data_IF_567928818235
#
_entry.id   IF_567928818235
#
_cell.length_a   1.000
_cell.length_b   1.000
_cell.length_c   1.000
_cell.angle_alpha   90.00
_cell.angle_beta   90.00
_cell.angle_gamma   90.00
#
_symmetry.space_group_name_H-M   'P 1'
#
loop_
_entity.id
_entity.type
_entity.pdbx_description
1 polymer ?
#
# COMPACT_ATOMS: atom_id res chain seq x y z
N UNK A 1 -28.14 -2.52 -2.07
CA UNK A 1 -28.31 -4.12 -1.77
C UNK A 1 -28.82 -5.10 -2.01
N UNK A 2 -28.53 -5.37 -3.05
CA UNK A 2 -28.48 -6.85 -3.75
C UNK A 2 -27.96 -8.10 -2.95
N UNK A 3 -28.75 -8.71 -2.09
CA UNK A 3 -27.72 -9.89 -1.17
C UNK A 3 -28.06 -11.06 -2.32
N UNK A 4 -27.17 -11.00 -3.21
CA UNK A 4 -27.25 -11.90 -4.37
C UNK A 4 -26.43 -13.56 -2.89
N UNK A 5 -27.53 -14.22 -3.15
CA UNK A 5 -27.39 -15.84 -2.27
C UNK A 5 -26.47 -16.41 -3.23
N UNK A 6 -25.19 -16.35 -3.01
CA UNK A 6 -24.44 -17.30 -3.88
C UNK A 6 -24.56 -18.57 -2.93
N UNK A 7 -25.78 -19.61 -3.49
CA UNK A 7 -25.19 -20.98 -3.05
C UNK A 7 -23.88 -21.53 -3.39
N UNK A 8 -22.65 -21.50 -2.82
CA UNK A 8 -21.56 -22.09 -3.56
C UNK A 8 -22.12 -23.46 -3.60
N UNK A 9 -22.34 -24.18 -4.59
CA UNK A 9 -22.29 -25.34 -4.91
C UNK A 9 -20.92 -25.82 -4.68
N UNK A 10 -20.74 -26.60 -3.40
CA UNK A 10 -19.37 -27.46 -3.57
C UNK A 10 -19.50 -28.32 -4.25
N UNK A 11 -19.47 -28.39 -5.42
CA UNK A 11 -19.32 -29.65 -6.27
C UNK A 11 -18.06 -30.29 -5.83
N UNK A 12 -18.01 -31.56 -5.39
CA UNK A 12 -17.06 -32.66 -5.15
C UNK A 12 -15.98 -32.66 -6.64
N UNK A 13 -15.11 -31.81 -5.95
CA UNK A 13 -13.85 -31.53 -6.98
C UNK A 13 -12.94 -32.85 -6.82
N UNK A 14 -13.53 -34.11 -7.30
CA UNK A 14 -12.41 -35.33 -7.38
C UNK A 14 -11.70 -35.06 -8.36
N UNK A 15 -10.18 -34.69 -7.67
CA UNK A 15 -9.26 -34.79 -8.54
C UNK A 15 -8.30 -33.32 -8.67
N UNK A 16 -9.33 -32.03 -8.03
CA UNK A 16 -8.37 -31.12 -8.35
C UNK A 16 -7.60 -30.83 -6.53
N UNK A 17 -6.28 -30.19 -6.95
CA UNK A 17 -6.03 -29.32 -5.80
C UNK A 17 -6.80 -28.30 -5.15
N UNK A 18 -7.12 -27.48 -6.05
CA UNK A 18 -8.09 -26.33 -5.90
C UNK A 18 -8.15 -25.38 -6.67
N UNK A 19 -9.09 -24.66 -6.71
CA UNK A 19 -9.36 -23.79 -7.08
C UNK A 19 -9.95 -21.72 -7.26
N UNK A 20 -9.56 -20.97 -8.04
CA UNK A 20 -9.73 -19.79 -8.02
C UNK A 20 -10.86 -19.20 -9.23
N UNK A 21 -11.53 -18.68 -8.38
CA UNK A 21 -12.94 -17.86 -8.99
C UNK A 21 -12.44 -16.35 -9.03
N UNK A 22 -12.24 -15.83 -10.54
CA UNK A 22 -12.23 -13.91 -10.42
C UNK A 22 -14.01 -13.47 -10.62
N UNK A 23 -14.24 -13.30 -9.75
CA UNK A 23 -15.46 -12.35 -9.50
C UNK A 23 -15.41 -11.12 -9.51
N UNK A 24 -14.22 -10.51 -10.31
CA UNK A 24 -14.06 -8.93 -10.80
C UNK A 24 -14.54 -8.98 -12.07
N UNK A 25 -14.23 -7.08 -11.97
CA UNK A 25 -14.68 -7.25 -13.75
C UNK A 25 -13.27 -6.97 -14.45
N UNK A 26 -12.52 -7.14 -14.04
CA UNK A 26 -10.68 -7.58 -14.55
C UNK A 26 -9.97 -8.40 -14.73
N UNK A 27 -9.73 -8.99 -15.89
CA UNK A 27 -8.52 -9.57 -15.71
C UNK A 27 -7.60 -10.43 -14.45
N UNK A 28 -7.15 -11.09 -13.75
CA UNK A 28 -5.88 -11.43 -13.08
C UNK A 28 -5.02 -12.18 -13.18
N UNK A 29 -4.12 -11.89 -12.76
CA UNK A 29 -2.65 -13.38 -12.32
C UNK A 29 -3.15 -13.96 -11.57
N UNK A 30 -3.19 -15.44 -11.32
CA UNK A 30 -3.12 -15.82 -9.96
C UNK A 30 -1.52 -16.80 -10.03
N UNK A 31 -0.95 -16.56 -8.59
CA UNK A 31 0.07 -17.62 -8.81
C UNK A 31 0.19 -18.11 -7.11
N UNK A 32 0.98 -19.33 -7.00
CA UNK A 32 0.89 -19.71 -5.66
C UNK A 32 1.98 -19.36 -4.97
N UNK A 33 2.66 -18.78 -4.46
CA UNK A 33 4.13 -18.41 -3.89
C UNK A 33 4.87 -20.09 -3.32
N UNK A 34 5.90 -20.12 -4.19
CA UNK A 34 6.93 -21.07 -3.34
C UNK A 34 6.44 -21.94 -4.22
N UNK A 35 5.36 -22.25 -5.21
CA UNK A 35 5.23 -23.17 -6.38
C UNK A 35 5.84 -22.62 -7.59
N UNK A 36 5.20 -23.44 -8.96
CA UNK A 36 5.44 -23.11 -10.32
C UNK A 36 4.28 -22.40 -10.39
N UNK A 37 2.15 -23.10 -10.31
CA UNK A 37 1.24 -22.43 -11.00
C UNK A 37 1.30 -20.82 -10.68
N UNK A 38 1.01 -20.61 -11.78
CA UNK A 38 0.66 -19.12 -12.02
C UNK A 38 0.07 -18.74 -13.60
N UNK A 39 -1.22 -18.38 -13.51
CA UNK A 39 -2.22 -18.51 -14.61
C UNK A 39 -2.73 -17.20 -14.66
N UNK A 40 -3.31 -16.78 -15.57
CA UNK A 40 -4.00 -15.58 -16.08
C UNK A 40 -5.45 -16.43 -16.26
N UNK A 41 -6.32 -15.90 -15.28
CA UNK A 41 -8.14 -15.90 -14.72
C UNK A 41 -8.54 -14.39 -15.53
N UNK A 42 -9.41 -14.29 -16.33
CA UNK A 42 -10.75 -13.93 -16.95
C UNK A 42 -11.70 -13.40 -15.85
N UNK A 43 -12.41 -12.54 -16.22
CA UNK A 43 -13.82 -11.69 -15.81
C UNK A 43 -14.71 -12.77 -15.72
N UNK A 44 -15.34 -13.45 -14.39
CA UNK A 44 -16.34 -14.43 -14.45
C UNK A 44 -15.76 -16.13 -14.90
N UNK A 45 -14.41 -15.97 -14.45
CA UNK A 45 -14.04 -17.25 -14.87
C UNK A 45 -13.38 -17.77 -13.97
N UNK A 46 -12.85 -19.21 -13.65
CA UNK A 46 -12.48 -19.56 -12.83
C UNK A 46 -10.97 -20.77 -13.15
N UNK A 47 -10.03 -20.72 -12.64
CA UNK A 47 -8.17 -21.90 -12.88
C UNK A 47 -8.76 -22.72 -11.67
N UNK A 48 -8.07 -23.80 -12.06
CA UNK A 48 -7.67 -24.63 -11.06
C UNK A 48 -6.28 -25.46 -10.91
N UNK A 49 -5.82 -26.14 -10.03
CA UNK A 49 -4.88 -27.08 -10.54
C UNK A 49 -5.09 -28.51 -9.93
N UNK A 50 -5.03 -29.34 -11.01
CA UNK A 50 -5.14 -30.87 -10.25
C UNK A 50 -3.77 -31.67 -9.33
N UNK A 51 -4.49 -32.30 -8.49
CA UNK A 51 -3.64 -32.67 -6.78
C UNK A 51 -2.23 -33.42 -7.39
N UNK A 52 -2.68 -33.89 -8.59
CA UNK A 52 -1.12 -35.06 -9.56
C UNK A 52 -0.21 -33.90 -9.77
N UNK A 53 -0.36 -32.17 -9.73
CA UNK A 53 0.69 -31.48 -10.06
C UNK A 53 1.41 -30.97 -8.47
N UNK A 54 2.63 -31.71 -8.91
CA UNK A 54 3.13 -31.17 -7.68
C UNK A 54 3.84 -29.96 -8.13
N UNK A 55 4.04 -29.32 -9.20
CA UNK A 55 4.20 -28.02 -9.35
C UNK A 55 3.21 -27.00 -8.46
N UNK A 56 2.15 -27.39 -8.06
CA UNK A 56 0.61 -26.44 -7.67
C UNK A 56 0.20 -26.54 -6.36
N UNK A 57 0.87 -27.99 -5.83
CA UNK A 57 0.85 -28.18 -4.82
C UNK A 57 2.47 -28.80 -3.81
N UNK A 58 3.23 -28.19 -3.53
CA UNK A 58 4.76 -28.86 -3.43
C UNK A 58 4.63 -29.41 -2.27
N UNK A 59 3.40 -29.67 -1.29
CA UNK A 59 3.85 -30.58 -0.41
C UNK A 59 3.16 -31.94 -0.63
N UNK A 60 2.35 -31.88 -1.80
CA UNK A 60 1.43 -32.82 -2.03
C UNK A 60 0.20 -33.29 -1.06
N UNK A 61 -0.15 -32.36 -0.26
CA UNK A 61 -1.58 -32.48 0.52
C UNK A 61 -1.93 -31.40 0.77
N UNK A 62 -3.76 -32.26 0.41
CA UNK A 62 -4.54 -31.29 0.15
C UNK A 62 -4.88 -30.20 1.49
N UNK A 63 -4.94 -30.49 2.23
CA UNK A 63 -4.48 -29.46 4.28
C UNK A 63 -3.31 -28.95 4.14
N UNK A 64 -2.53 -28.78 3.43
CA UNK A 64 -1.35 -27.78 3.29
C UNK A 64 -1.96 -26.54 3.04
N UNK A 65 -1.40 -25.36 3.83
CA UNK A 65 -1.58 -24.02 3.45
C UNK A 65 -0.52 -23.77 2.66
N UNK A 66 -1.33 -22.93 1.47
CA UNK A 66 -0.33 -22.11 0.16
C UNK A 66 -0.59 -20.93 0.36
N UNK A 67 -0.20 -20.36 -0.04
CA UNK A 67 -0.10 -18.54 -0.32
C UNK A 67 -0.80 -18.36 -1.61
N UNK A 68 -1.61 -18.00 -1.88
CA UNK A 68 -2.29 -16.93 -3.32
C UNK A 68 -2.01 -16.01 -3.60
N UNK A 69 -1.21 -15.17 -4.45
CA UNK A 69 -0.77 -14.10 -4.88
C UNK A 69 -1.30 -13.65 -6.04
N UNK A 70 -2.68 -12.54 -6.09
CA UNK A 70 -3.42 -12.44 -7.01
C UNK A 70 -2.96 -10.73 -7.37
N UNK A 71 -3.11 -10.52 -8.79
CA UNK A 71 -2.62 -9.65 -9.64
C UNK A 71 -3.39 -9.26 -10.12
N UNK A 72 -3.80 -7.92 -10.48
CA UNK A 72 -4.83 -7.49 -12.04
C UNK A 72 -3.84 -7.22 -12.58
N UNK A 73 -4.29 -7.66 -14.42
CA UNK A 73 -4.06 -7.71 -15.59
C UNK A 73 -4.46 -6.93 -16.77
N UNK A 74 -5.48 -5.46 -15.61
CA UNK A 74 -5.62 -4.73 -16.90
C UNK A 74 -4.67 -3.55 -17.11
N UNK A 75 -5.13 -3.06 -18.62
CA UNK A 75 -3.77 -2.30 -18.84
C UNK A 75 -3.50 -0.80 -18.41
N UNK A 76 -4.08 -0.92 -17.18
CA UNK A 76 -3.39 -0.16 -15.96
C UNK A 76 -1.78 -0.34 -15.65
N UNK A 77 -0.87 0.56 -15.80
CA UNK A 77 0.39 0.17 -15.47
C UNK A 77 0.72 -0.29 -14.22
N UNK A 78 -0.57 -0.01 -13.19
CA UNK A 78 -0.12 -0.16 -11.53
C UNK A 78 -1.31 -1.14 -11.32
N UNK A 79 -0.80 -2.68 -11.30
CA UNK A 79 -1.41 -3.88 -11.11
C UNK A 79 -1.52 -4.22 -9.48
N UNK A 80 -2.83 -4.05 -9.18
CA UNK A 80 -3.22 -4.76 -8.03
C UNK A 80 -2.68 -5.68 -7.48
N UNK A 81 -1.82 -5.81 -6.11
CA UNK A 81 -1.67 -7.70 -5.54
C UNK A 81 -2.14 -7.74 -4.67
N UNK A 82 -2.48 -8.96 -3.98
CA UNK A 82 -3.28 -9.32 -3.25
C UNK A 82 -2.61 -10.97 -2.71
N UNK A 83 -2.26 -11.18 -1.21
CA UNK A 83 -1.80 -12.23 -1.09
C UNK A 83 -2.39 -12.64 0.01
N UNK A 84 -3.45 -14.25 -0.20
CA UNK A 84 -4.16 -14.81 0.65
C UNK A 84 -3.61 -16.34 1.36
N UNK A 85 -3.99 -17.00 2.60
CA UNK A 85 -3.59 -17.84 2.60
C UNK A 85 -5.14 -18.87 2.17
N UNK A 86 -4.97 -20.11 1.71
CA UNK A 86 -5.86 -20.89 1.51
C UNK A 86 -5.31 -22.59 1.38
N UNK A 87 -6.01 -23.36 1.62
CA UNK A 87 -5.93 -24.99 1.65
C UNK A 87 -5.43 -25.34 0.46
N UNK A 88 -4.84 -26.09 0.02
CA UNK A 88 -4.61 -26.69 -1.22
C UNK A 88 -5.16 -27.52 -1.63
N UNK A 89 -6.65 -27.58 -0.87
CA UNK A 89 -8.01 -28.73 -1.39
C UNK A 89 -9.23 -27.70 -1.13
N UNK A 90 -8.49 -26.58 -0.91
CA UNK A 90 -9.98 -25.29 -0.89
C UNK A 90 -9.79 -24.79 -2.26
N UNK A 91 -10.37 -23.45 -2.17
CA UNK A 91 -10.90 -22.58 -2.57
C UNK A 91 -10.31 -21.09 -2.27
N UNK A 92 -9.88 -20.25 -3.77
CA UNK A 92 -10.14 -18.81 -3.29
C UNK A 92 -10.83 -18.08 -4.57
N UNK A 93 -11.69 -17.14 -3.66
CA UNK A 93 -12.79 -16.00 -4.37
C UNK A 93 -11.91 -14.88 -4.17
N UNK A 94 -11.69 -14.31 -6.04
CA UNK A 94 -11.67 -13.08 -5.76
C UNK A 94 -12.66 -12.17 -6.00
N UNK A 95 -12.89 -11.36 -5.39
CA UNK A 95 -14.02 -9.98 -5.40
C UNK A 95 -13.77 -8.97 -5.53
N UNK A 96 -15.16 -8.14 -6.45
CA UNK A 96 -14.88 -6.73 -6.22
C UNK A 96 -16.07 -6.20 -5.41
N UNK A 97 -16.31 -5.36 -4.65
CA UNK A 97 -17.03 -4.79 -3.67
C UNK A 97 -17.44 -3.37 -4.64
N UNK A 98 -18.29 -2.88 -4.93
CA UNK A 98 -18.69 -1.66 -5.06
C UNK A 98 -18.31 -0.60 -4.07
N UNK A 99 -17.98 0.65 -4.52
CA UNK A 99 -17.36 1.51 -3.66
C UNK A 99 -18.88 2.44 -2.96
N UNK A 100 -19.14 3.06 -2.12
CA UNK A 100 -19.93 3.92 -1.63
C UNK A 100 -19.85 5.03 -3.36
N UNK A 101 -21.77 5.94 -3.42
CA UNK A 101 -21.54 6.27 -4.13
C UNK A 101 -20.74 7.74 -4.03
N UNK A 102 -20.45 8.40 -2.95
CA UNK A 102 -19.58 9.30 -2.90
C UNK A 102 -18.01 9.17 -3.33
N UNK A 103 -17.71 8.48 -3.91
CA UNK A 103 -16.54 8.27 -4.36
C UNK A 103 -16.53 8.34 -5.95
N UNK A 104 -16.03 9.29 -6.68
CA UNK A 104 -16.13 9.27 -8.39
C UNK A 104 -15.26 8.39 -9.06
N UNK A 105 -14.18 7.68 -8.23
CA UNK A 105 -13.59 6.65 -8.86
C UNK A 105 -14.11 4.97 -9.72
N UNK A 106 -13.68 5.12 -11.10
CA UNK A 106 -14.64 3.94 -11.73
C UNK A 106 -14.12 2.75 -11.82
N UNK A 107 -13.32 2.06 -10.75
CA UNK A 107 -13.02 0.72 -9.95
C UNK A 107 -13.39 0.28 -8.25
N UNK A 108 -14.36 -0.86 -8.27
CA UNK A 108 -14.83 -1.39 -7.38
C UNK A 108 -13.22 -1.59 -6.62
N UNK A 109 -13.64 -2.17 -4.90
CA UNK A 109 -12.45 -2.71 -4.41
C UNK A 109 -12.34 -4.43 -4.45
N UNK A 110 -11.04 -4.62 -4.91
CA UNK A 110 -11.14 -5.93 -4.99
C UNK A 110 -10.76 -6.39 -3.82
N UNK A 111 -10.71 -7.88 -3.45
CA UNK A 111 -10.94 -8.44 -2.40
C UNK A 111 -10.02 -9.75 -2.55
N UNK A 112 -9.65 -10.61 -1.64
CA UNK A 112 -9.51 -11.99 -1.99
C UNK A 112 -9.56 -13.03 -1.02
N UNK A 113 -10.80 -13.56 -0.69
CA UNK A 113 -10.91 -14.65 0.23
C UNK A 113 -10.41 -16.13 0.10
N UNK A 114 -9.85 -16.50 0.81
CA UNK A 114 -8.93 -18.13 1.10
C UNK A 114 -9.82 -19.14 2.06
N UNK A 115 -10.05 -20.17 1.17
CA UNK A 115 -10.69 -21.03 2.47
C UNK A 115 -10.42 -22.39 2.25
N UNK A 116 -10.56 -23.13 3.76
CA UNK A 116 -10.32 -24.28 3.46
C UNK A 116 -11.16 -25.47 2.80
N UNK A 117 -10.47 -26.75 2.95
CA UNK A 117 -11.35 -27.38 1.93
C UNK A 117 -12.70 -27.68 2.43
N UNK A 118 -13.15 -27.59 4.13
CA UNK A 118 -14.10 -27.81 4.51
C UNK A 118 -15.32 -26.32 4.35
N UNK A 119 -14.51 -25.49 3.26
CA UNK A 119 -15.56 -24.47 3.09
C UNK A 119 -15.34 -23.46 4.27
N UNK A 120 -14.38 -23.98 5.22
CA UNK A 120 -14.27 -22.76 5.92
C UNK A 120 -13.69 -21.69 5.43
N UNK A 121 -13.35 -20.23 5.95
CA UNK A 121 -12.71 -19.20 5.99
C UNK A 121 -11.42 -18.90 6.64
N UNK A 122 -10.36 -19.31 5.57
CA UNK A 122 -8.77 -19.20 6.07
C UNK A 122 -8.26 -18.36 6.08
N UNK A 123 -8.09 -17.52 5.12
CA UNK A 123 -7.91 -16.10 5.06
C UNK A 123 -8.44 -14.95 4.22
N UNK A 124 -8.34 -14.08 4.73
CA UNK A 124 -8.89 -12.77 3.27
C UNK A 124 -7.64 -11.32 3.34
N UNK A 125 -7.96 -10.72 2.18
CA UNK A 125 -6.75 -10.13 1.71
C UNK A 125 -7.50 -8.94 0.78
N UNK A 126 -7.64 -7.38 1.40
CA UNK A 126 -7.12 -7.41 2.57
C UNK A 126 -7.74 -7.98 3.34
N UNK A 127 -7.24 -8.34 4.71
CA UNK A 127 -7.81 -9.39 5.92
C UNK A 127 -8.90 -8.76 6.62
N UNK A 128 -10.14 -8.83 7.40
CA UNK A 128 -10.88 -8.25 8.47
C UNK A 128 -10.31 -9.19 9.51
N UNK A 129 -9.83 -8.62 10.86
CA UNK A 129 -9.62 -8.97 11.66
C UNK A 129 -10.82 -8.45 13.14
N UNK A 130 -12.01 -9.16 12.67
CA UNK A 130 -12.80 -8.91 14.30
C UNK A 130 -12.27 -9.55 15.47
N UNK A 131 -11.58 -8.57 16.43
CA UNK A 131 -11.71 -9.36 17.86
C UNK A 131 -10.37 -9.14 18.07
N UNK A 132 -10.32 -9.77 19.54
CA UNK A 132 -9.35 -9.26 20.49
C UNK A 132 -8.02 -10.35 20.38
N UNK A 133 -7.88 -10.52 19.03
CA UNK A 133 -6.28 -11.43 18.81
C UNK A 133 -4.96 -10.15 18.55
N UNK A 134 -4.09 -11.17 19.56
CA UNK A 134 -2.73 -10.45 18.91
C UNK A 134 -2.46 -10.03 17.43
N UNK A 135 -1.93 -8.82 17.16
CA UNK A 135 -1.30 -8.63 16.17
C UNK A 135 -0.15 -8.41 15.52
N UNK A 136 -0.03 -9.30 14.93
CA UNK A 136 1.14 -9.03 14.36
C UNK A 136 1.53 -8.21 12.74
N UNK A 137 1.61 -7.41 13.08
CA UNK A 137 1.35 -5.95 11.60
C UNK A 137 3.14 -5.37 11.62
N UNK A 138 3.90 -5.78 10.94
CA UNK A 138 5.22 -5.48 10.35
C UNK A 138 5.38 -4.77 9.31
N UNK A 139 6.27 -3.51 9.48
CA UNK A 139 6.05 -2.56 8.32
C UNK A 139 7.67 -1.90 8.99
N UNK A 140 8.47 -2.06 7.68
CA UNK A 140 9.59 -1.33 7.42
C UNK A 140 9.67 0.04 7.15
N UNK A 141 10.20 1.09 8.12
CA UNK A 141 10.36 2.60 7.82
C UNK A 141 11.37 2.89 7.87
N UNK A 142 11.27 3.82 6.93
CA UNK A 142 12.48 4.95 6.75
C UNK A 142 11.69 6.54 6.40
N UNK A 143 12.98 7.36 6.21
CA UNK A 143 12.70 8.70 5.79
C UNK A 143 13.68 9.33 5.25
N UNK A 144 14.17 10.48 4.26
CA UNK A 144 14.82 11.47 4.31
C UNK A 144 16.24 10.67 4.20
N UNK A 145 15.85 10.07 2.27
CA UNK A 145 16.64 9.42 1.75
C UNK A 145 17.83 10.12 0.79
N UNK A 146 16.90 10.99 0.38
CA UNK A 146 17.09 12.34 -0.09
C UNK A 146 17.66 12.66 -1.50
N UNK A 147 17.89 11.68 -2.18
CA UNK A 147 18.10 10.95 -3.75
C UNK A 147 18.77 12.86 -4.31
N UNK A 148 19.95 12.62 -4.33
CA UNK A 148 20.42 13.62 -5.09
C UNK A 148 21.37 14.02 -6.62
N UNK A 149 20.77 14.32 -7.74
CA UNK A 149 21.44 14.18 -8.98
C UNK A 149 22.94 14.75 -8.86
N UNK A 150 24.06 14.08 -9.93
CA UNK A 150 24.92 14.86 -9.90
C UNK A 150 24.91 15.89 -10.84
N UNK A 151 25.22 17.28 -9.99
CA UNK A 151 24.71 18.73 -10.61
C UNK A 151 23.65 19.37 -10.00
N UNK A 152 23.04 18.49 -9.71
CA UNK A 152 22.03 19.14 -8.56
C UNK A 152 22.38 19.46 -7.50
N UNK A 153 23.59 18.74 -6.61
CA UNK A 153 24.06 18.84 -5.63
C UNK A 153 25.68 18.90 -5.55
N UNK A 154 26.56 20.02 -5.18
CA UNK A 154 27.53 20.52 -5.00
C UNK A 154 28.27 19.65 -4.01
N UNK A 155 27.92 19.03 -3.15
CA UNK A 155 28.38 18.61 -1.28
C UNK A 155 29.58 17.37 -1.83
N UNK A 156 30.82 17.26 -1.95
CA UNK A 156 31.20 15.74 -1.33
C UNK A 156 31.09 14.35 -1.32
N UNK A 157 29.49 14.92 -0.01
CA UNK A 157 29.35 13.32 0.51
C UNK A 157 28.33 12.91 -0.24
N UNK A 158 27.34 13.87 -1.61
CA UNK A 158 26.54 13.11 -2.02
C UNK A 158 26.07 11.77 -2.71
N UNK A 159 27.41 11.27 -3.58
CA UNK A 159 27.80 10.16 -3.98
C UNK A 159 27.50 9.12 -2.89
N UNK A 160 28.32 9.65 -1.06
CA UNK A 160 28.13 7.97 0.02
C UNK A 160 26.65 8.02 0.48
N UNK A 161 25.73 9.61 0.01
CA UNK A 161 24.36 9.48 0.56
C UNK A 161 23.85 8.88 0.19
N UNK A 162 24.00 8.94 -1.56
CA UNK A 162 22.89 7.96 -2.70
C UNK A 162 23.09 7.09 -2.52
N UNK A 163 24.48 6.22 -2.06
CA UNK A 163 24.89 4.93 -1.81
C UNK A 163 24.07 4.20 -0.72
N UNK A 164 24.00 4.97 0.31
CA UNK A 164 23.67 4.54 1.70
C UNK A 164 22.39 4.55 1.22
N UNK A 165 21.54 5.54 0.75
CA UNK A 165 20.06 5.18 0.66
C UNK A 165 19.87 4.34 0.13
N UNK A 166 20.29 3.93 -1.22
CA UNK A 166 20.27 2.74 -2.23
C UNK A 166 20.35 1.35 -1.35
N UNK A 167 21.46 1.29 -0.99
CA UNK A 167 21.52 0.06 0.28
C UNK A 167 20.24 -0.47 1.49
N UNK A 168 20.10 0.89 1.72
CA UNK A 168 19.31 1.03 2.98
C UNK A 168 18.11 0.13 1.97
N UNK A 169 17.01 0.93 0.74
CA UNK A 169 16.18 0.16 -0.41
C UNK A 169 15.90 -1.04 -0.20
N UNK A 170 17.20 -1.28 -0.56
CA UNK A 170 17.45 -2.74 -1.06
C UNK A 170 17.72 -3.84 -0.24
N UNK A 171 17.93 -3.00 1.12
CA UNK A 171 17.79 -3.90 2.34
C UNK A 171 16.63 -4.07 2.58
N UNK A 172 15.48 -3.01 2.86
CA UNK A 172 14.23 -3.49 2.98
C UNK A 172 13.45 -4.24 1.93
N UNK A 173 13.58 -3.79 0.39
CA UNK A 173 13.45 -4.49 -0.28
C UNK A 173 13.65 -6.09 -0.60
N UNK A 174 14.80 -6.55 0.01
CA UNK A 174 15.44 -7.96 0.16
C UNK A 174 14.50 -8.47 1.55
N UNK A 175 14.34 -7.69 2.70
CA UNK A 175 13.44 -8.10 4.13
C UNK A 175 12.20 -8.59 3.76
N UNK A 176 11.64 -7.20 2.64
CA UNK A 176 9.97 -7.75 2.36
C UNK A 176 10.09 -8.55 1.36
N UNK A 177 10.86 -8.79 0.55
CA UNK A 177 10.93 -10.39 -0.35
C UNK A 177 10.79 -11.50 0.70
N UNK A 178 11.60 -11.20 1.85
CA UNK A 178 12.31 -13.26 2.71
C UNK A 178 11.51 -13.60 3.13
N UNK A 179 10.04 -12.19 4.17
CA UNK A 179 9.94 -12.19 4.94
C UNK A 179 8.69 -11.95 5.20
N UNK A 180 7.43 -12.81 4.76
CA UNK A 180 6.13 -12.57 4.44
C UNK A 180 5.08 -11.74 5.36
N UNK A 181 5.77 -11.78 6.91
CA UNK A 181 4.70 -11.32 8.20
C UNK A 181 5.56 -9.96 7.49
N UNK A 182 6.41 -9.05 7.02
CA UNK A 182 6.38 -8.10 6.36
C UNK A 182 5.27 -7.07 5.63
N UNK A 183 5.05 -6.35 5.79
CA UNK A 183 3.49 -6.07 4.68
C UNK A 183 4.08 -4.61 4.35
N UNK A 184 4.81 -3.84 4.65
CA UNK A 184 5.12 -2.74 3.18
C UNK A 184 6.57 -2.21 3.87
N UNK A 185 7.02 -0.73 3.40
CA UNK A 185 7.95 -0.16 3.34
C UNK A 185 7.26 1.45 3.64
N UNK A 186 6.79 2.01 4.73
CA UNK A 186 6.72 3.25 5.19
C UNK A 186 7.62 4.46 4.63
N UNK A 187 7.30 5.39 4.16
CA UNK A 187 8.38 6.08 4.26
C UNK A 187 7.81 8.16 4.59
N UNK A 188 8.47 8.50 5.63
CA UNK A 188 7.80 9.82 6.06
C UNK A 188 8.49 10.99 5.26
N UNK A 189 8.44 10.67 4.13
CA UNK A 189 9.13 12.16 3.16
C UNK A 189 10.53 12.32 2.78
N UNK A 190 11.16 13.32 1.94
CA UNK A 190 11.83 13.56 1.59
C UNK A 190 12.93 12.34 1.10
N UNK A 191 12.75 11.99 -0.16
CA UNK A 191 12.91 10.93 -1.15
C UNK A 191 13.54 11.26 -2.03
N UNK A 192 13.47 12.40 -2.52
CA UNK A 192 14.57 13.22 -3.41
C UNK A 192 15.31 14.41 -2.99
N UNK A 193 15.72 15.43 -2.72
CA UNK A 193 16.71 16.37 -2.39
C UNK A 193 16.30 17.77 -2.73
N UNK A 194 15.67 17.62 -4.28
CA UNK A 194 15.60 19.04 -5.13
C UNK A 194 14.47 18.43 -5.78
N UNK A 195 13.83 17.44 -5.71
CA UNK A 195 12.30 16.65 -6.79
C UNK A 195 12.93 16.86 -8.39
N UNK A 196 14.10 16.40 -8.65
CA UNK A 196 14.34 16.53 -9.61
C UNK A 196 13.86 15.60 -10.66
N UNK A 197 13.68 15.48 -11.64
CA UNK A 197 13.33 14.13 -12.64
C UNK A 197 14.21 12.97 -12.27
N UNK A 198 15.40 13.27 -12.49
CA UNK A 198 16.90 12.43 -12.26
C UNK A 198 16.75 11.82 -10.38
N UNK A 199 16.77 12.61 -9.49
CA UNK A 199 16.59 12.12 -8.63
C UNK A 199 15.29 11.04 -7.75
N UNK A 200 14.13 11.55 -8.87
CA UNK A 200 12.85 10.74 -8.47
C UNK A 200 13.37 9.34 -9.22
N UNK A 201 13.71 9.32 -10.54
CA UNK A 201 13.87 8.06 -11.19
C UNK A 201 15.22 7.35 -10.72
N UNK A 202 15.93 7.29 -9.86
CA UNK A 202 17.03 7.08 -8.99
C UNK A 202 16.37 6.34 -7.91
N UNK A 203 15.36 7.23 -7.40
CA UNK A 203 14.66 7.01 -5.97
C UNK A 203 13.81 5.48 -6.38
N UNK A 204 12.80 5.52 -7.53
CA UNK A 204 12.21 4.52 -8.15
C UNK A 204 13.10 3.14 -8.52
N UNK A 205 14.25 3.53 -8.93
CA UNK A 205 15.40 2.44 -9.16
C UNK A 205 15.45 2.11 -8.14
N UNK A 206 15.59 2.40 -7.15
CA UNK A 206 16.38 1.65 -5.59
C UNK A 206 15.12 0.43 -4.72
N UNK A 207 13.83 0.94 -5.69
CA UNK A 207 12.76 0.09 -5.19
C UNK A 207 12.02 -0.25 -6.41
N UNK A 208 12.77 -0.98 -7.19
CA UNK A 208 12.22 -1.46 -8.15
C UNK A 208 11.46 -2.87 -8.06
N UNK A 209 10.68 -3.01 -9.05
CA UNK A 209 9.55 -3.95 -8.83
C UNK A 209 8.95 -4.81 -7.54
N UNK A 210 8.87 -3.30 -6.39
CA UNK A 210 8.23 -3.96 -5.29
C UNK A 210 7.61 -2.13 -5.06
N UNK A 211 7.53 -1.73 -5.72
CA UNK A 211 6.91 0.30 -5.45
C UNK A 211 5.65 -0.01 -4.83
N UNK A 212 4.82 -0.95 -4.90
CA UNK A 212 3.11 -1.34 -4.43
C UNK A 212 3.31 -1.50 -3.03
N UNK A 213 4.73 -2.11 -2.76
CA UNK A 213 4.28 -2.14 -1.14
C UNK A 213 5.08 -0.74 -0.50
N UNK A 214 5.38 0.21 -1.12
CA UNK A 214 5.94 1.28 -0.49
C UNK A 214 4.91 2.45 -0.73
N UNK A 215 4.95 2.70 0.97
CA UNK A 215 4.03 3.77 1.43
C UNK A 215 4.50 5.26 1.86
N UNK A 216 4.92 6.09 0.39
CA UNK A 216 5.36 7.11 0.54
C UNK A 216 4.86 8.28 0.50
N UNK A 217 5.27 8.93 1.51
CA UNK A 217 4.81 10.59 1.85
C UNK A 217 6.00 11.52 1.21
N UNK A 218 5.34 12.73 0.91
CA UNK A 218 6.46 13.67 0.69
C UNK A 218 6.79 14.63 2.19
N UNK A 219 8.20 15.21 1.71
CA UNK A 219 9.10 15.92 2.96
C UNK A 219 8.96 17.52 2.10
N UNK A 220 9.57 18.69 2.72
CA UNK A 220 9.80 19.82 1.97
C UNK A 220 11.39 19.72 0.60
N UNK A 221 11.73 18.73 0.86
CA UNK A 221 12.61 18.58 -0.52
C UNK A 221 11.95 17.81 -1.95
N UNK A 222 11.10 17.05 -1.36
CA UNK A 222 10.23 16.65 -2.73
C UNK A 222 9.14 17.72 -3.18
N UNK A 223 8.99 19.17 -2.98
CA UNK A 223 7.85 20.20 -3.01
C UNK A 223 9.39 21.34 -3.59
N UNK A 224 10.48 20.89 -3.77
CA UNK A 224 11.08 21.99 -4.25
C UNK A 224 11.36 22.73 -5.49
N UNK A 225 11.78 23.97 -5.73
CA UNK A 225 11.75 25.04 -6.83
C UNK A 225 10.34 25.06 -7.18
N UNK A 226 9.09 24.66 -6.88
CA UNK A 226 7.40 24.28 -7.30
C UNK A 226 7.54 23.24 -8.20
N UNK A 227 8.47 22.09 -8.32
CA UNK A 227 8.49 20.55 -8.82
C UNK A 227 7.63 20.22 -8.36
N UNK A 228 6.25 19.82 -9.27
CA UNK A 228 5.40 19.05 -9.09
C UNK A 228 5.33 17.57 -9.27
N UNK A 229 6.31 17.21 -10.12
CA UNK A 229 6.63 15.61 -10.31
C UNK A 229 6.73 15.00 -9.28
N UNK A 230 7.03 14.75 -8.35
CA UNK A 230 7.59 13.57 -6.61
C UNK A 230 5.96 13.99 -6.39
N UNK A 231 5.14 14.96 -6.32
CA UNK A 231 3.83 15.12 -5.63
C UNK A 231 3.04 14.49 -6.25
N UNK A 232 3.05 14.61 -8.17
CA UNK A 232 2.37 13.48 -8.86
C UNK A 232 2.76 12.18 -8.85
N UNK A 233 4.04 11.68 -8.66
CA UNK A 233 4.03 10.72 -8.71
C UNK A 233 3.62 9.88 -7.13
N UNK A 234 3.38 10.44 -6.02
CA UNK A 234 3.00 10.18 -4.49
C UNK A 234 1.60 10.34 -4.77
N UNK A 235 0.77 10.78 -5.43
CA UNK A 235 -0.62 11.07 -5.69
C UNK A 235 -1.07 9.79 -6.66
N UNK A 236 -0.17 9.80 -8.12
CA UNK A 236 -0.90 8.67 -9.08
C UNK A 236 -0.31 7.28 -8.77
N UNK A 237 0.81 6.85 -7.50
CA UNK A 237 1.14 5.77 -7.41
C UNK A 237 -0.43 4.51 -7.05
N UNK A 238 -0.32 4.02 -7.42
CA UNK A 238 -1.33 2.86 -6.96
C UNK A 238 -0.72 1.88 -5.58
N UNK A 239 -0.90 1.56 -4.72
CA UNK A 239 -0.39 1.19 -3.76
C UNK A 239 -1.68 -0.44 -3.22
N UNK A 240 -0.42 -1.40 -2.66
CA UNK A 240 -1.94 -2.59 -2.49
C UNK A 240 -2.41 -1.55 -0.79
N UNK A 241 -3.99 -2.00 -1.34
CA UNK A 241 -4.62 -1.53 0.15
C UNK A 241 -4.85 -0.02 0.11
N UNK A 242 -4.50 1.33 -0.26
CA UNK A 242 -4.57 2.36 -0.68
C UNK A 242 -5.68 2.90 -1.09
N UNK A 243 -6.68 3.97 -0.44
CA UNK A 243 -7.33 4.44 -0.33
C UNK A 243 -7.36 6.03 -0.71
N UNK A 244 -7.16 5.94 -1.90
CA UNK A 244 -6.74 7.43 -2.02
C UNK A 244 -8.03 8.44 -2.50
N UNK A 245 -8.29 10.11 -2.11
CA UNK A 245 -9.54 10.63 -3.31
C UNK A 245 -8.69 11.03 -4.21
N UNK A 246 -9.49 10.91 -5.30
CA UNK A 246 -8.90 11.64 -6.58
C UNK A 246 -8.28 12.97 -6.28
N UNK A 247 -6.81 13.29 -6.71
CA UNK A 247 -6.35 14.68 -6.69
C UNK A 247 -5.78 15.27 -5.47
N UNK A 248 -5.43 14.65 -4.03
CA UNK A 248 -5.05 14.83 -3.11
C UNK A 248 -3.67 13.78 -2.92
N UNK A 249 -2.33 14.27 -2.69
CA UNK A 249 -1.49 13.64 -2.42
C UNK A 249 -1.47 12.62 -1.16
N UNK A 250 -2.61 13.19 -0.44
CA UNK A 250 -2.77 12.68 1.19
C UNK A 250 -3.50 11.24 0.71
N UNK A 251 -3.61 10.37 1.36
CA UNK A 251 -4.19 9.22 1.23
C UNK A 251 -3.93 7.79 2.62
N UNK A 252 -5.22 7.06 2.66
CA UNK A 252 -5.09 6.23 4.08
C UNK A 252 -4.98 5.26 3.64
N UNK A 253 -5.05 3.77 4.07
CA UNK A 253 -5.22 2.12 3.85
C UNK A 253 -5.72 1.84 5.04
N UNK A 254 -6.11 0.14 5.01
CA UNK A 254 -6.38 -0.50 5.85
C UNK A 254 -5.35 -1.64 5.46
N UNK A 255 -5.16 -1.88 6.98
CA UNK A 255 -4.03 -3.63 6.84
C UNK A 255 -4.92 -4.06 8.15
N UNK A 256 -5.54 -5.23 8.12
CA UNK A 256 -6.56 -5.72 9.12
C UNK A 256 -7.44 -4.51 9.59
N UNK A 257 -7.67 -4.65 10.68
CA UNK A 257 -8.24 -3.36 11.93
C UNK A 257 -7.63 -2.71 11.93
N UNK A 258 -6.29 -2.03 11.67
CA UNK A 258 -5.38 -0.43 12.08
C UNK A 258 -5.85 -0.12 10.30
N UNK A 259 -6.22 0.95 11.00
CA UNK A 259 -6.21 2.07 10.38
C UNK A 259 -4.72 3.06 9.81
N UNK A 260 -3.90 3.10 8.98
CA UNK A 260 -3.31 4.31 8.45
C UNK A 260 -3.43 5.35 7.61
N UNK A 261 -2.92 6.20 7.70
CA UNK A 261 -3.10 7.54 7.26
C UNK A 261 -1.29 8.35 6.50
N UNK A 262 -1.13 8.41 5.62
CA UNK A 262 0.07 9.00 4.86
C UNK A 262 -0.48 11.07 4.92
N UNK A 263 0.06 11.55 5.87
CA UNK A 263 -0.55 13.30 5.80
C UNK A 263 0.58 13.86 5.03
N UNK A 264 1.80 13.25 4.45
CA UNK A 264 2.97 14.17 3.98
C UNK A 264 3.67 14.75 4.71
N UNK A 265 3.77 16.35 4.34
CA UNK A 265 4.13 17.53 5.32
C UNK A 265 3.61 17.34 6.47
N UNK A 266 2.69 17.75 7.22
CA UNK A 266 2.10 17.70 8.32
C UNK A 266 0.83 17.98 8.79
N UNK A 267 -0.38 17.56 9.75
CA UNK A 267 -1.56 17.53 9.99
C UNK A 267 -2.55 19.28 9.98
N UNK A 268 -1.65 20.00 8.73
CA UNK A 268 -2.61 21.35 8.57
C UNK A 268 -3.48 22.00 7.16
N UNK A 269 -4.18 22.66 7.45
CA UNK A 269 -4.70 23.27 5.96
C UNK A 269 -3.67 24.22 5.23
N UNK A 270 -3.10 25.56 6.21
CA UNK A 270 -2.40 26.66 5.91
C UNK A 270 -0.84 26.51 5.80
N UNK A 271 -0.49 27.20 4.94
CA UNK A 271 1.01 27.16 5.59
C UNK A 271 1.41 27.79 6.92
N UNK A 272 2.77 28.05 7.39
CA UNK A 272 2.90 28.47 9.21
C UNK A 272 3.52 30.03 7.98
N UNK A 273 2.72 31.19 8.81
CA UNK A 273 3.30 32.28 7.97
C UNK A 273 4.53 33.00 8.36
N UNK A 274 5.19 32.24 9.42
CA UNK A 274 6.80 32.65 9.95
C UNK A 274 7.89 31.53 9.80
N UNK A 275 8.01 31.17 8.34
CA UNK A 275 8.99 30.26 8.36
C UNK A 275 10.16 31.04 7.92
N UNK A 276 11.05 31.79 8.44
CA UNK A 276 12.12 32.81 7.77
C UNK A 276 13.10 31.79 6.81
N UNK A 277 12.40 30.74 6.84
CA UNK A 277 13.24 30.28 5.50
C UNK A 277 12.37 29.56 4.27
N UNK A 278 12.54 30.33 3.15
CA UNK A 278 12.54 29.84 1.79
C UNK A 278 10.89 30.97 1.38
N UNK A 279 11.10 30.61 0.05
CA UNK A 279 10.19 31.23 -0.59
C UNK A 279 8.74 29.83 -0.60
N UNK A 280 7.69 30.92 -0.06
CA UNK A 280 6.59 29.92 0.84
C UNK A 280 5.61 28.42 0.20
N UNK A 281 6.72 27.89 -0.91
CA UNK A 281 6.11 27.10 -1.72
C UNK A 281 6.57 25.51 -0.78
N UNK A 282 7.51 25.55 -0.22
CA UNK A 282 7.97 24.09 0.27
C UNK A 282 6.78 23.56 1.68
N UNK A 283 6.19 24.39 1.91
CA UNK A 283 5.40 23.92 3.73
C UNK A 283 3.93 23.78 3.27
N UNK A 284 3.26 23.93 1.96
CA UNK A 284 2.38 23.65 1.38
C UNK A 284 1.66 22.19 2.04
N UNK A 285 1.31 22.27 3.09
CA UNK A 285 0.54 20.70 4.06
C UNK A 285 -0.64 20.13 2.64
N UNK A 286 -1.19 21.13 2.18
CA UNK A 286 -2.14 20.57 1.18
C UNK A 286 -3.94 19.90 1.64
N UNK A 287 -3.78 20.82 2.71
CA UNK A 287 -5.53 20.16 3.12
C UNK A 287 -5.39 19.04 4.28
N UNK A 288 -4.06 18.81 4.56
CA UNK A 288 -3.60 17.47 5.43
C UNK A 288 -4.79 17.27 6.81
N UNK A 289 -5.11 18.24 7.40
CA UNK A 289 -6.29 18.01 8.55
C UNK A 289 -7.99 17.63 7.97
N UNK A 290 -7.94 18.92 7.36
CA UNK A 290 -9.41 18.16 6.28
C UNK A 290 -9.49 17.21 5.93
N UNK A 291 -8.28 16.69 5.62
CA UNK A 291 -8.34 15.09 4.59
C UNK A 291 -8.31 14.64 6.14
N UNK A 292 -7.67 14.51 7.14
CA UNK A 292 -7.15 13.72 8.31
C UNK A 292 -8.93 13.38 9.13
N UNK A 293 -9.24 14.59 9.25
CA UNK A 293 -10.84 14.30 9.71
C UNK A 293 -11.95 13.61 8.90
N UNK A 294 -12.46 13.92 7.81
CA UNK A 294 -12.99 13.28 6.87
C UNK A 294 -12.36 11.94 6.83
N UNK A 295 -11.67 11.19 6.41
CA UNK A 295 -11.05 9.79 6.38
C UNK A 295 -11.15 9.37 8.15
N UNK A 296 -10.78 9.80 8.90
CA UNK A 296 -11.22 9.17 10.13
C UNK A 296 -12.49 9.03 10.47
N UNK A 297 -13.50 10.35 10.32
CA UNK A 297 -15.04 9.96 10.46
C UNK A 297 -15.67 9.08 9.34
N UNK A 298 -15.03 9.10 8.39
CA UNK A 298 -16.00 7.87 7.24
C UNK A 298 -15.27 6.70 7.56
N UNK A 299 -13.80 5.93 8.08
CA UNK A 299 -13.43 5.00 7.49
C UNK A 299 -13.21 4.07 8.86
N UNK A 300 -12.96 5.62 10.60
CA UNK A 300 -12.60 4.93 11.50
C UNK A 300 -14.27 4.76 12.15
N UNK A 301 -14.95 5.91 12.26
CA UNK A 301 -16.06 6.31 12.90
C UNK A 301 -15.86 6.02 14.11
N UNK A 302 -16.74 5.04 14.68
CA UNK A 302 -16.87 4.49 15.68
C UNK A 302 -16.56 3.43 16.52
N UNK A 303 -15.39 2.51 15.18
CA UNK A 303 -15.11 1.33 14.83
C UNK A 303 -14.00 1.01 16.52
N UNK A 304 -13.53 1.82 17.09
CA UNK A 304 -12.43 1.66 17.92
C UNK A 304 -10.94 0.85 17.07
N UNK A 305 -10.74 1.33 16.04
CA UNK A 305 -9.95 0.94 14.99
C UNK A 305 -8.70 1.49 15.40
N UNK A 306 -7.07 1.16 16.05
CA UNK A 306 -5.91 1.84 15.70
C UNK A 306 -5.66 2.47 14.50
N UNK A 307 -4.98 4.21 14.41
CA UNK A 307 -4.81 4.64 13.80
C UNK A 307 -3.53 4.48 14.03
N UNK A 308 -2.32 4.76 12.44
CA UNK A 308 -1.18 4.85 12.13
C UNK A 308 -1.07 6.38 11.56
N UNK A 309 -0.88 7.34 12.47
CA UNK A 309 -0.10 8.66 11.29
C UNK A 309 0.77 9.01 10.94
N UNK A 310 1.54 8.93 9.31
CA UNK A 310 2.67 9.24 9.18
C UNK A 310 2.82 10.76 8.64
N UNK A 311 3.68 11.29 8.53
CA UNK A 311 4.03 12.61 8.54
C UNK A 311 5.36 12.77 8.51
N UNK A 312 5.96 13.85 7.86
CA UNK A 312 7.53 14.29 8.03
C UNK A 312 8.02 15.57 8.58
N UNK A 313 6.81 16.43 9.23
CA UNK A 313 7.40 17.22 10.68
C UNK A 313 6.17 16.58 11.77
N UNK A 314 7.05 16.65 12.52
CA UNK A 314 6.70 16.13 13.87
C UNK A 314 6.66 16.89 15.54
N UNK A 315 6.30 16.38 16.22
CA UNK A 315 6.50 17.79 18.04
C UNK A 315 7.40 18.00 18.18
N UNK A 316 8.94 17.11 17.48
CA UNK A 316 10.11 17.57 17.91
C UNK A 316 10.59 19.15 17.39
N UNK A 317 11.56 19.40 18.64
CA UNK A 317 12.52 20.81 18.78
C UNK A 317 12.62 21.35 17.46
N UNK A 318 13.30 20.14 16.01
CA UNK A 318 13.87 20.76 14.74
C UNK A 318 12.00 21.15 14.18
N UNK A 319 11.20 20.16 14.00
CA UNK A 319 9.84 20.90 13.62
C UNK A 319 8.83 21.82 13.88
N UNK A 320 9.13 22.47 15.87
CA UNK A 320 8.98 23.27 16.03
C UNK A 320 9.52 24.15 16.26
N UNK A 321 10.95 24.16 16.77
CA UNK A 321 11.74 25.42 16.61
C UNK A 321 11.82 26.23 15.28
N UNK A 322 12.19 25.94 13.97
CA UNK A 322 12.18 26.03 12.90
C UNK A 322 10.68 26.38 12.17
N UNK A 323 9.79 26.65 13.30
CA UNK A 323 8.54 27.07 12.59
C UNK A 323 7.52 26.59 11.53
N UNK A 324 8.05 25.03 11.05
CA UNK A 324 7.37 24.38 9.77
C UNK A 324 5.78 24.22 9.80
N UNK A 325 5.30 24.63 11.38
CA UNK A 325 4.01 24.45 11.35
C UNK A 325 3.69 25.65 13.21
N UNK A 326 2.86 26.33 13.47
CA UNK A 326 2.29 26.74 14.19
C UNK A 326 1.97 25.79 15.58
N UNK A 327 2.06 27.14 16.73
CA UNK A 327 1.54 26.08 17.86
C UNK A 327 -0.39 26.14 17.91
N UNK A 328 -0.77 27.08 17.01
CA UNK A 328 -2.01 27.01 16.94
C UNK A 328 -2.57 25.83 15.76
N UNK A 329 -1.86 25.19 15.12
CA UNK A 329 -1.72 24.08 14.13
C UNK A 329 -1.60 23.02 14.82
N UNK A 330 -0.81 22.87 15.67
CA UNK A 330 -0.17 21.90 16.33
C UNK A 330 -1.78 21.20 17.16
N UNK A 331 -2.11 22.75 17.92
CA UNK A 331 -3.11 22.17 18.95
C UNK A 331 -4.63 21.82 18.21
N UNK A 332 -4.44 22.40 17.04
CA UNK A 332 -5.69 21.66 16.29
C UNK A 332 -5.72 20.34 15.71
N UNK A 333 -4.77 19.63 15.71
CA UNK A 333 -4.60 18.45 15.40
C UNK A 333 -4.63 17.29 16.92
N UNK A 334 -4.38 18.13 18.03
CA UNK A 334 -4.48 17.29 18.93
C UNK A 334 -5.47 17.93 19.98
#
# INVERSE_FOLDING_TARGET
MILGFFALVFLSLDGLAWGVYNDTSVPVRARVLGGDWDVNIQPGTDSACHGSDTDCNPSGNQFAVVTLQVETLDDDPRKLSLAVEMEAGGVAVIVEEARPSQWNSLSGHIGVLGYRVNGDLLGEAPGRVLGATKRHLHFLVSADCQYCAPGDCSEDWIPAANTTATLVNQHMVARLKSNSTIRGILYAGDLTQFASATEMDTYLASIAGYTRFVFDGLGNHDLEYGRTRVREMVRDRKRTTARSMDGDPHYSWDWHDVHFVQLNLMPANERAPNTANLNNQYNDPMGALTFLINDLALRVGSSGRPVILVHHYGFESFSVDNKWWTAAQRLAYW
#
